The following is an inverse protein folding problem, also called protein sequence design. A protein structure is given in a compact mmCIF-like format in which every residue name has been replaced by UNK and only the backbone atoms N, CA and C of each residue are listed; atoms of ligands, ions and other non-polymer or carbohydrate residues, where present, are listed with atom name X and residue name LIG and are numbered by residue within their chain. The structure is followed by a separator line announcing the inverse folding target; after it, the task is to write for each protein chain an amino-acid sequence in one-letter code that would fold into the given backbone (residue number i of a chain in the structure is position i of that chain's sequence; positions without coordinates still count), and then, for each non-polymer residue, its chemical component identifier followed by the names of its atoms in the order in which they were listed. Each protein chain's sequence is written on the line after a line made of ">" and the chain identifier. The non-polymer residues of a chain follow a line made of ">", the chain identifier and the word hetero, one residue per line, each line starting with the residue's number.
data_IF_849973329051
#
_entry.id   IF_849973329051
#
_cell.length_a   1.000
_cell.length_b   1.000
_cell.length_c   1.000
_cell.angle_alpha   90.00
_cell.angle_beta   90.00
_cell.angle_gamma   90.00
#
_symmetry.space_group_name_H-M   'P 1'
#
loop_
_entity.id
_entity.type
_entity.pdbx_description
1 polymer ?
#
# COMPACT_ATOMS: atom_id res chain seq x y z
N UNK A 1 -36.88 -1.08 -15.70
CA UNK A 1 -35.29 -1.14 -15.98
C UNK A 1 -34.94 -1.08 -14.30
N UNK A 2 -34.58 -2.00 -13.57
CA UNK A 2 -34.40 -1.83 -12.50
C UNK A 2 -32.93 -1.55 -12.25
N UNK A 3 -32.71 -0.25 -12.32
CA UNK A 3 -31.44 -0.20 -11.87
C UNK A 3 -31.30 -0.69 -10.48
N UNK A 4 -30.52 -1.27 -10.25
CA UNK A 4 -29.81 -2.10 -8.64
C UNK A 4 -29.40 -1.16 -7.85
N UNK A 5 -30.04 -0.11 -6.99
CA UNK A 5 -29.28 0.67 -6.20
C UNK A 5 -29.06 -0.53 -5.62
N UNK A 6 -27.13 -0.80 -5.88
CA UNK A 6 -26.28 -1.68 -5.02
C UNK A 6 -25.88 -0.94 -3.85
N UNK A 7 -26.26 -1.55 -2.29
CA UNK A 7 -25.85 -1.19 -1.76
C UNK A 7 -24.16 -0.61 -1.23
N UNK A 8 -24.00 0.87 -1.28
CA UNK A 8 -22.67 0.95 -1.44
C UNK A 8 -22.15 1.84 -0.36
N UNK A 9 -21.45 0.53 0.87
CA UNK A 9 -20.51 1.20 1.83
C UNK A 9 -19.26 1.66 1.66
N UNK A 10 -18.71 2.54 2.63
CA UNK A 10 -17.67 3.23 2.73
C UNK A 10 -17.73 2.10 4.43
N UNK A 11 -16.20 1.55 4.01
CA UNK A 11 -15.68 0.74 5.17
C UNK A 11 -13.99 1.25 5.33
N UNK A 12 -13.91 1.55 6.30
CA UNK A 12 -12.55 1.59 7.03
C UNK A 12 -11.83 0.06 7.06
N UNK A 13 -10.29 -0.15 7.00
CA UNK A 13 -9.79 -1.53 7.25
C UNK A 13 -8.76 -1.33 7.35
N UNK A 14 -8.16 -2.28 7.78
CA UNK A 14 -6.85 -2.83 7.56
C UNK A 14 -6.40 -4.17 6.41
N UNK A 15 -5.53 -3.87 5.40
CA UNK A 15 -4.93 -5.14 4.58
C UNK A 15 -4.77 -5.89 5.20
N UNK A 16 -5.41 -7.46 5.80
CA UNK A 16 -4.52 -8.23 6.28
C UNK A 16 -3.34 -9.02 5.77
N UNK A 17 -3.43 -9.11 3.93
CA UNK A 17 -2.50 -9.47 3.25
C UNK A 17 -3.04 -9.10 1.75
N UNK A 18 -1.92 -8.84 1.00
CA UNK A 18 -2.20 -8.62 -0.27
C UNK A 18 -0.71 -9.30 -1.14
N UNK A 19 -1.56 -10.82 -2.00
CA UNK A 19 -0.55 -11.01 -2.78
C UNK A 19 -0.70 -10.33 -4.34
N UNK A 20 0.63 -9.45 -4.47
CA UNK A 20 0.52 -8.94 -5.63
C UNK A 20 0.79 -10.04 -6.90
N UNK A 21 1.22 -11.53 -6.58
CA UNK A 21 1.37 -12.54 -7.68
C UNK A 21 0.05 -12.98 -7.89
N UNK A 22 -1.02 -12.68 -6.69
CA UNK A 22 -1.97 -13.88 -7.14
C UNK A 22 -3.25 -12.49 -7.74
N UNK A 23 -2.94 -11.20 -7.27
CA UNK A 23 -3.63 -10.45 -7.73
C UNK A 23 -5.06 -9.68 -7.32
N UNK A 24 -4.84 -10.57 -6.07
CA UNK A 24 -6.09 -10.32 -4.88
C UNK A 24 -5.73 -10.48 -3.02
N UNK A 25 -6.39 -10.00 -2.44
CA UNK A 25 -5.95 -9.88 -0.62
C UNK A 25 -7.01 -9.79 0.26
N UNK A 26 -7.20 -9.76 1.06
CA UNK A 26 -8.49 -9.37 2.46
C UNK A 26 -8.07 -8.35 2.74
N UNK A 27 -9.58 -7.52 2.99
CA UNK A 27 -9.16 -6.24 4.17
C UNK A 27 -10.00 -6.90 5.23
N UNK A 28 -9.27 -6.64 6.51
CA UNK A 28 -10.42 -6.63 7.41
C UNK A 28 -10.71 -4.91 8.13
N UNK A 29 -12.33 -5.64 7.79
CA UNK A 29 -13.20 -3.99 8.27
C UNK A 29 -12.47 -3.78 9.87
N UNK A 30 -12.80 -2.58 10.67
CA UNK A 30 -12.51 -2.16 11.51
C UNK A 30 -13.76 -2.13 12.14
N UNK A 31 -15.20 -2.06 11.82
CA UNK A 31 -15.95 -2.61 12.51
C UNK A 31 -16.70 -4.33 12.72
N UNK A 32 -15.51 -4.52 12.23
CA UNK A 32 -16.00 -6.45 11.94
C UNK A 32 -16.66 -6.91 11.57
N UNK A 33 -16.89 -7.63 11.32
CA UNK A 33 -17.45 -8.87 10.24
C UNK A 33 -16.90 -9.73 8.95
N UNK A 34 -17.12 -9.94 8.05
CA UNK A 34 -16.34 -10.83 7.29
C UNK A 34 -15.61 -9.87 6.05
N UNK A 35 -14.17 -10.98 6.04
CA UNK A 35 -12.99 -10.58 5.53
C UNK A 35 -13.66 -9.28 3.98
N UNK A 36 -12.84 -8.56 3.87
CA UNK A 36 -13.45 -7.47 2.62
C UNK A 36 -12.60 -8.08 1.07
N UNK A 37 -12.92 -8.41 0.18
CA UNK A 37 -12.41 -9.48 -0.72
C UNK A 37 -11.66 -7.67 -1.72
N UNK A 38 -9.93 -7.81 -1.46
CA UNK A 38 -9.32 -6.56 -2.44
C UNK A 38 -8.70 -7.10 -3.80
N UNK A 39 -9.29 -7.09 -4.64
CA UNK A 39 -9.08 -7.35 -6.04
C UNK A 39 -8.15 -6.30 -6.44
N UNK A 40 -6.64 -6.80 -7.37
CA UNK A 40 -5.72 -5.97 -7.66
C UNK A 40 -6.19 -4.68 -8.61
N UNK A 41 -7.47 -5.07 -9.31
CA UNK A 41 -8.13 -3.84 -9.92
C UNK A 41 -8.27 -2.20 -9.30
N UNK A 42 -9.06 -2.27 -8.00
CA UNK A 42 -9.37 -1.89 -6.96
C UNK A 42 -8.07 -0.87 -6.32
N UNK A 43 -6.85 -1.35 -6.06
CA UNK A 43 -5.59 -0.77 -5.83
C UNK A 43 -5.14 0.10 -7.13
N UNK A 44 -5.59 -0.34 -8.12
CA UNK A 44 -4.79 0.08 -9.08
C UNK A 44 -5.57 1.31 -9.98
N UNK A 45 -6.84 1.19 -9.85
CA UNK A 45 -7.86 2.40 -10.11
C UNK A 45 -7.60 3.55 -9.09
N UNK A 46 -6.49 3.46 -7.79
CA UNK A 46 -6.36 4.38 -7.36
C UNK A 46 -4.81 4.47 -7.10
N UNK A 47 -4.43 3.93 -7.99
CA UNK A 47 -2.80 4.54 -8.76
C UNK A 47 -1.58 3.76 -7.87
N UNK A 48 -2.19 2.47 -7.19
CA UNK A 48 -1.29 1.78 -6.54
C UNK A 48 -1.00 -0.07 -6.97
N UNK A 49 0.13 -0.37 -7.27
CA UNK A 49 -0.12 -1.57 -7.95
C UNK A 49 0.42 -2.74 -6.52
N UNK A 50 0.19 -2.85 -5.52
CA UNK A 50 0.62 -3.21 -4.18
C UNK A 50 -0.23 -2.13 -2.92
N UNK A 51 -0.14 -3.16 -2.15
CA UNK A 51 0.00 -2.53 -1.23
C UNK A 51 0.23 -3.42 0.15
N UNK A 52 1.30 -3.06 0.96
CA UNK A 52 1.84 -3.56 2.15
C UNK A 52 0.52 -4.18 2.82
N UNK A 53 0.75 -5.75 3.34
CA UNK A 53 -0.06 -6.56 4.91
C UNK A 53 0.24 -5.22 5.44
N UNK A 54 -0.97 -5.37 6.60
CA UNK A 54 -1.08 -4.12 7.72
C UNK A 54 -1.21 -2.67 7.56
N UNK A 55 -0.87 -2.38 5.76
CA UNK A 55 -1.63 -1.13 5.66
C UNK A 55 -3.06 -0.61 5.88
N UNK A 56 -3.18 0.76 6.59
CA UNK A 56 -4.61 1.55 6.22
C UNK A 56 -5.28 1.26 5.31
N UNK A 57 -6.95 1.34 4.56
CA UNK A 57 -7.44 1.06 3.86
C UNK A 57 -8.57 1.77 3.90
N UNK A 58 -9.27 2.82 3.49
CA UNK A 58 -10.50 2.76 3.14
C UNK A 58 -10.70 2.84 2.09
N UNK A 59 -11.99 1.83 1.61
CA UNK A 59 -12.72 1.34 0.54
C UNK A 59 -14.23 1.30 0.35
N UNK A 60 -14.68 1.48 -0.90
CA UNK A 60 -16.36 1.33 -1.07
C UNK A 60 -15.94 -0.13 -0.87
N UNK A 61 -17.23 -0.74 -0.40
CA UNK A 61 -17.68 -2.10 -0.68
C UNK A 61 -19.01 -2.38 -1.11
N UNK A 62 -19.36 -3.85 -1.71
CA UNK A 62 -20.36 -4.39 -1.92
C UNK A 62 -20.92 -5.75 -1.37
N UNK A 63 -21.81 -5.82 -1.08
CA UNK A 63 -22.53 -7.40 -0.65
C UNK A 63 -22.74 -7.96 -2.25
N UNK A 64 -22.24 -9.14 -1.72
CA UNK A 64 -22.10 -10.08 -3.40
C UNK A 64 -22.48 -12.03 -2.72
N UNK A 65 -23.16 -12.49 -3.67
CA UNK A 65 -23.54 -13.62 -3.50
C UNK A 65 -21.90 -14.69 -2.56
N UNK A 66 -21.17 -14.16 -2.90
CA UNK A 66 -19.97 -14.20 -2.68
C UNK A 66 -19.30 -14.09 -1.48
N UNK A 67 -19.95 -13.04 -0.74
CA UNK A 67 -19.14 -12.16 -0.06
C UNK A 67 -19.17 -10.59 -0.02
N UNK A 68 -18.42 -9.63 0.72
CA UNK A 68 -18.08 -8.65 0.70
C UNK A 68 -17.11 -8.34 -0.12
N UNK A 69 -16.79 -7.77 -1.13
CA UNK A 69 -15.81 -6.90 -1.61
C UNK A 69 -15.68 -5.38 -2.39
N UNK A 70 -14.30 -5.14 -2.11
CA UNK A 70 -13.89 -3.74 -2.58
C UNK A 70 -14.48 -3.46 -3.84
N UNK A 71 -14.79 -2.12 -4.13
CA UNK A 71 -14.61 -1.83 -5.69
C UNK A 71 -14.35 -0.50 -5.86
N UNK A 72 -14.16 0.20 -4.91
CA UNK A 72 -12.88 1.67 -5.10
C UNK A 72 -12.52 1.60 -3.80
N UNK A 73 -11.27 2.25 -3.87
CA UNK A 73 -10.33 2.47 -2.90
C UNK A 73 -10.37 3.90 -2.94
N UNK A 74 -10.46 4.60 -1.24
CA UNK A 74 -10.71 6.23 -1.59
C UNK A 74 -9.04 6.48 -0.76
N UNK A 75 -9.15 5.74 -0.26
CA UNK A 75 -7.66 5.98 0.87
C UNK A 75 -6.32 5.11 1.24
N UNK A 76 -5.58 4.82 0.45
CA UNK A 76 -3.89 3.66 1.26
C UNK A 76 -3.74 4.46 2.63
N UNK A 77 -3.73 4.28 3.59
CA UNK A 77 -2.53 4.84 4.68
C UNK A 77 -1.18 3.52 4.68
N UNK A 78 -0.31 3.69 4.58
CA UNK A 78 0.75 3.01 5.01
C UNK A 78 0.94 1.96 5.97
N UNK A 79 1.55 1.07 5.77
CA UNK A 79 1.65 0.16 7.20
C UNK A 79 2.38 1.12 8.44
N UNK A 80 1.45 1.01 9.43
CA UNK A 80 2.36 1.69 10.92
C UNK A 80 3.66 0.97 11.15
N UNK A 81 4.85 1.30 10.40
CA UNK A 81 5.70 0.56 10.64
C UNK A 81 5.94 -0.45 11.62
N UNK A 82 6.13 -1.26 11.37
CA UNK A 82 6.70 -2.72 12.49
C UNK A 82 7.68 -3.59 11.43
N UNK A 83 8.65 -3.51 12.16
CA UNK A 83 10.05 -4.69 12.22
C UNK A 83 10.70 -4.51 10.73
N UNK A 84 11.77 -4.45 10.67
CA UNK A 84 13.33 -4.26 9.98
C UNK A 84 13.37 -6.02 10.70
N UNK A 85 13.90 -6.60 9.55
CA UNK A 85 14.99 -7.42 9.18
C UNK A 85 15.96 -6.39 8.91
N UNK A 86 16.96 -6.50 9.40
CA UNK A 86 18.38 -5.66 9.80
C UNK A 86 19.12 -5.64 8.47
N UNK A 87 19.32 -4.55 7.61
CA UNK A 87 20.41 -4.44 7.10
C UNK A 87 21.47 -4.15 8.04
N UNK A 88 21.98 -5.16 8.68
CA UNK A 88 23.38 -4.77 9.25
C UNK A 88 24.18 -4.98 8.01
N UNK A 89 25.06 -3.49 7.90
CA UNK A 89 25.75 -3.58 6.63
C UNK A 89 27.02 -4.26 6.99
N UNK A 90 27.42 -5.69 7.03
CA UNK A 90 28.20 -6.62 5.80
C UNK A 90 29.24 -5.71 5.07
N UNK A 91 29.94 -5.94 5.74
CA UNK A 91 31.30 -5.12 4.97
C UNK A 91 31.89 -5.20 3.61
N UNK A 92 31.15 -5.61 2.65
CA UNK A 92 31.73 -6.12 1.45
C UNK A 92 30.52 -5.84 0.09
N UNK A 93 30.47 -4.70 -0.44
CA UNK A 93 30.10 -4.36 -1.65
C UNK A 93 30.29 -2.98 -1.91
N UNK A 94 30.87 -2.91 -3.28
CA UNK A 94 31.92 -1.84 -3.32
C UNK A 94 30.56 -0.97 -4.49
N UNK A 95 31.01 0.62 -4.37
CA UNK A 95 30.20 1.57 -5.31
C UNK A 95 28.76 1.91 -5.45
N UNK A 96 28.42 2.12 -4.94
CA UNK A 96 27.31 3.74 -5.13
C UNK A 96 28.61 4.62 -5.59
N UNK A 97 28.63 5.03 -6.92
CA UNK A 97 29.42 6.81 -7.32
C UNK A 97 29.05 7.36 -5.85
N UNK A 98 30.58 8.22 -5.17
CA UNK A 98 30.27 9.11 -4.87
C UNK A 98 29.34 10.04 -4.80
N UNK A 99 28.01 10.38 -4.18
CA UNK A 99 27.16 10.87 -4.00
C UNK A 99 27.50 12.11 -4.53
N UNK A 100 27.89 13.50 -5.53
CA UNK A 100 28.18 14.58 -5.08
C UNK A 100 27.46 15.33 -4.09
N UNK A 101 28.16 15.44 -2.94
CA UNK A 101 27.57 16.34 -1.60
C UNK A 101 27.49 18.04 -1.56
N UNK A 102 27.62 18.47 -2.84
CA UNK A 102 27.22 19.76 -3.31
C UNK A 102 25.71 19.82 -4.47
N UNK A 103 25.14 18.66 -4.64
CA UNK A 103 23.94 18.72 -4.54
C UNK A 103 23.01 18.71 -3.87
N UNK A 104 21.76 19.67 -4.44
CA UNK A 104 20.69 20.37 -3.37
C UNK A 104 20.08 18.65 -2.95
N UNK A 105 19.95 18.42 -1.51
CA UNK A 105 18.86 17.81 -1.16
C UNK A 105 17.41 18.50 -1.03
N UNK A 106 16.61 17.58 -2.14
CA UNK A 106 15.12 17.22 -2.39
C UNK A 106 14.81 16.88 -1.04
N UNK A 107 13.58 17.29 -0.51
CA UNK A 107 12.89 17.15 0.55
C UNK A 107 10.93 15.95 -0.13
N UNK A 108 11.18 14.66 0.52
CA UNK A 108 10.62 14.15 0.06
C UNK A 108 9.63 13.48 1.44
N UNK A 109 8.40 12.46 1.34
CA UNK A 109 7.44 11.97 2.09
C UNK A 109 7.39 10.77 1.56
N UNK A 110 7.75 10.23 3.09
CA UNK A 110 7.77 8.55 2.61
C UNK A 110 5.84 7.70 2.38
N UNK A 111 5.97 6.95 1.40
CA UNK A 111 4.90 6.77 1.11
C UNK A 111 4.53 5.10 1.52
N UNK A 112 5.43 4.55 1.53
CA UNK A 112 5.39 3.05 1.87
C UNK A 112 7.09 2.29 2.28
N UNK A 113 7.12 1.25 2.91
CA UNK A 113 7.82 1.01 3.21
C UNK A 113 8.35 -0.74 3.73
N UNK A 114 8.53 -1.86 2.82
CA UNK A 114 8.24 -3.07 3.72
C UNK A 114 10.39 -3.27 4.28
N UNK A 115 9.92 -2.53 5.26
CA UNK A 115 11.65 -2.72 6.24
C UNK A 115 11.88 -4.13 6.45
N UNK A 116 11.12 -5.08 6.14
CA UNK A 116 11.87 -6.73 6.44
C UNK A 116 12.31 -7.23 4.71
N UNK A 117 12.50 -6.35 3.94
CA UNK A 117 13.16 -6.53 2.90
C UNK A 117 14.32 -5.41 2.45
N UNK A 118 14.09 -4.56 3.53
CA UNK A 118 15.09 -3.39 3.41
C UNK A 118 14.52 -1.93 2.41
N UNK A 119 13.74 -1.85 1.96
CA UNK A 119 13.16 -1.35 1.15
C UNK A 119 11.93 0.03 0.82
N UNK A 120 11.70 0.92 0.58
CA UNK A 120 10.38 1.50 0.50
C UNK A 120 10.00 2.78 -0.83
N UNK A 121 9.63 4.00 -0.22
CA UNK A 121 8.88 4.90 -1.49
C UNK A 121 8.57 6.09 -0.59
N UNK A 122 9.19 7.42 -1.48
CA UNK A 122 8.65 8.53 -1.04
C UNK A 122 8.10 9.58 -1.74
N UNK A 123 7.35 10.26 -1.58
CA UNK A 123 6.52 11.30 -2.48
C UNK A 123 7.62 12.79 -1.85
N UNK A 124 8.35 12.98 -3.14
CA UNK A 124 8.95 14.52 -3.37
C UNK A 124 7.85 15.47 -3.32
N UNK A 125 8.47 16.42 -2.28
CA UNK A 125 7.71 17.87 -2.38
C UNK A 125 7.39 18.71 -3.59
N UNK A 126 6.37 18.76 -4.32
CA UNK A 126 6.24 19.56 -5.42
C UNK A 126 6.15 18.29 -6.68
N UNK A 127 6.42 17.55 -6.42
CA UNK A 127 6.33 16.59 -7.37
C UNK A 127 5.07 15.38 -7.11
N UNK A 128 4.58 14.80 -7.98
CA UNK A 128 3.66 13.98 -8.46
C UNK A 128 4.07 12.27 -7.84
N UNK A 129 5.73 12.21 -7.45
CA UNK A 129 6.26 11.05 -7.68
C UNK A 129 6.93 10.25 -6.16
N UNK A 130 6.91 8.97 -6.36
CA UNK A 130 7.29 8.32 -5.50
C UNK A 130 8.77 7.92 -4.94
N UNK A 131 9.39 8.20 -4.31
CA UNK A 131 11.14 7.81 -4.67
C UNK A 131 11.37 7.05 -3.65
N UNK A 132 12.05 5.95 -4.41
CA UNK A 132 12.54 4.56 -3.84
C UNK A 132 13.28 4.89 -2.75
N UNK A 133 13.38 4.16 -1.54
CA UNK A 133 14.00 4.30 -0.27
C UNK A 133 14.97 2.87 -0.05
N UNK A 134 16.04 3.14 -0.25
CA UNK A 134 16.76 1.26 0.32
C UNK A 134 17.52 1.59 1.39
N UNK A 135 18.11 1.01 2.16
CA UNK A 135 19.13 0.96 3.30
C UNK A 135 20.11 -0.45 3.40
#
# INVERSE_FOLDING_TARGET
>A
MSDTEKDVLHVTGTVKWFDPTKGFGFVVSDAGGPDILLHANVLRNFGQSSVADSAGIEVVVQETARGIQAIEVVHIEPPASGEVGGVEPDAGSEIAEPVDMSLPLEPARVKWFDKAKGFGFANVFGRDEDVFLHI
#
